data_IF_156364324009
#
_entry.id   IF_156364324009
#
_cell.length_a   1.000
_cell.length_b   1.000
_cell.length_c   1.000
_cell.angle_alpha   90.00
_cell.angle_beta   90.00
_cell.angle_gamma   90.00
#
_symmetry.space_group_name_H-M   'P 1'
#
loop_
_entity.id
_entity.type
_entity.pdbx_description
1 polymer ?
#
# COMPACT_ATOMS: atom_id res chain seq x y z
N UNK A 1 -39.38 48.89 -10.73
CA UNK A 1 -38.98 48.46 -11.96
C UNK A 1 -38.14 46.52 -11.27
N UNK A 2 -39.26 45.62 -11.15
CA UNK A 2 -38.86 44.73 -10.67
C UNK A 2 -37.69 43.67 -11.35
N UNK A 3 -36.89 43.50 -11.02
CA UNK A 3 -35.77 43.09 -12.07
C UNK A 3 -36.51 40.81 -11.61
N UNK A 4 -36.48 40.33 -12.51
CA UNK A 4 -36.56 38.75 -12.14
C UNK A 4 -35.67 38.13 -12.33
N UNK A 5 -35.68 37.38 -10.93
CA UNK A 5 -34.55 36.64 -10.35
C UNK A 5 -34.62 35.28 -11.49
N UNK A 6 -35.65 35.03 -11.76
CA UNK A 6 -36.24 33.89 -11.92
C UNK A 6 -34.97 33.73 -13.79
N UNK A 7 -35.16 34.77 -14.29
CA UNK A 7 -34.74 35.35 -15.94
C UNK A 7 -33.12 34.93 -15.62
N UNK A 8 -32.40 36.18 -14.31
CA UNK A 8 -31.10 35.62 -14.12
C UNK A 8 -30.42 34.58 -14.02
N UNK A 9 -30.98 33.64 -13.28
CA UNK A 9 -30.78 31.98 -12.97
C UNK A 9 -30.44 31.34 -14.03
N UNK A 10 -31.61 31.64 -15.35
CA UNK A 10 -31.25 30.91 -16.52
C UNK A 10 -30.45 31.40 -17.01
N UNK A 11 -30.06 32.84 -17.53
CA UNK A 11 -28.94 33.24 -17.96
C UNK A 11 -27.40 32.76 -17.37
N UNK A 12 -27.39 32.51 -16.25
CA UNK A 12 -25.88 32.19 -15.31
C UNK A 12 -25.69 30.72 -15.66
N UNK A 13 -27.28 29.44 -15.65
CA UNK A 13 -26.53 28.23 -15.95
C UNK A 13 -26.36 28.31 -17.66
N UNK A 14 -26.59 28.89 -18.48
CA UNK A 14 -26.82 28.97 -20.17
C UNK A 14 -25.25 29.25 -20.14
N UNK A 15 -24.81 30.44 -19.34
CA UNK A 15 -23.42 30.71 -19.74
C UNK A 15 -22.29 29.85 -19.39
N UNK A 16 -22.74 28.96 -18.07
CA UNK A 16 -21.87 27.85 -17.41
C UNK A 16 -21.83 26.81 -18.43
N UNK A 17 -23.03 26.57 -19.22
CA UNK A 17 -22.67 24.82 -19.99
C UNK A 17 -22.27 25.59 -21.13
N UNK A 18 -22.36 27.08 -21.69
CA UNK A 18 -21.85 27.26 -22.78
C UNK A 18 -20.05 27.62 -22.64
N UNK A 19 -19.81 27.77 -21.28
CA UNK A 19 -18.34 27.69 -20.86
C UNK A 19 -17.28 26.41 -21.15
N UNK A 20 -18.47 25.13 -20.52
CA UNK A 20 -18.33 24.23 -20.09
C UNK A 20 -18.05 22.88 -21.65
N UNK A 21 -18.89 23.01 -22.22
CA UNK A 21 -18.83 22.74 -24.05
C UNK A 21 -18.17 23.18 -24.28
N UNK A 22 -17.63 24.73 -24.67
CA UNK A 22 -15.50 25.07 -25.39
C UNK A 22 -15.25 24.81 -24.51
N UNK A 23 -14.73 24.48 -23.14
CA UNK A 23 -13.67 24.04 -22.38
C UNK A 23 -13.88 22.44 -23.04
N UNK A 24 -14.78 21.35 -23.53
CA UNK A 24 -14.62 20.52 -23.32
C UNK A 24 -14.50 20.12 -25.10
N UNK A 25 -14.98 21.15 -26.16
CA UNK A 25 -13.81 21.14 -27.85
C UNK A 25 -12.95 22.14 -27.71
N UNK A 26 -12.18 22.76 -27.11
CA UNK A 26 -11.03 23.20 -27.41
C UNK A 26 -10.02 22.37 -26.49
N UNK A 27 -10.40 21.48 -26.09
CA UNK A 27 -9.06 20.53 -25.39
C UNK A 27 -8.18 19.94 -26.72
N UNK A 28 -7.73 20.20 -27.30
CA UNK A 28 -6.67 20.23 -28.43
C UNK A 28 -6.59 18.73 -28.97
N UNK A 29 -6.86 18.13 -29.12
CA UNK A 29 -7.00 17.06 -30.02
C UNK A 29 -5.61 16.45 -29.94
N UNK A 30 -4.53 16.04 -29.00
CA UNK A 30 -3.23 15.73 -28.87
C UNK A 30 -2.84 15.12 -30.39
N UNK A 31 -2.69 15.83 -31.35
CA UNK A 31 -2.05 14.94 -32.43
C UNK A 31 -1.32 13.79 -32.18
N UNK A 32 -1.77 12.62 -32.11
CA UNK A 32 -0.87 11.31 -31.95
C UNK A 32 -0.32 10.90 -32.94
N UNK A 33 -0.07 12.01 -33.94
CA UNK A 33 0.81 11.70 -34.64
C UNK A 33 2.37 11.70 -34.25
N UNK A 34 2.66 11.02 -33.80
CA UNK A 34 4.47 10.41 -33.70
C UNK A 34 4.18 8.97 -33.94
N UNK A 35 4.29 8.58 -34.93
CA UNK A 35 4.57 7.80 -35.70
C UNK A 35 6.23 7.20 -34.64
N UNK A 36 5.83 6.61 -34.12
CA UNK A 36 6.56 5.40 -32.72
C UNK A 36 6.76 4.49 -34.02
N UNK A 37 7.67 4.17 -34.35
CA UNK A 37 8.35 2.94 -35.01
C UNK A 37 7.74 1.78 -33.98
N UNK A 38 7.07 1.28 -34.27
CA UNK A 38 6.39 -0.10 -33.05
C UNK A 38 7.25 -1.12 -33.53
N UNK A 39 8.57 -0.98 -32.98
CA UNK A 39 9.58 -2.02 -32.29
C UNK A 39 8.81 -3.00 -31.61
N UNK A 40 7.77 -3.59 -31.83
CA UNK A 40 6.95 -4.25 -30.51
C UNK A 40 7.33 -4.45 -28.97
N UNK A 41 7.53 -3.71 -28.35
CA UNK A 41 7.96 -3.86 -27.03
C UNK A 41 7.76 -5.04 -26.56
N UNK A 42 8.97 -6.28 -26.21
CA UNK A 42 8.10 -7.24 -25.83
C UNK A 42 8.28 -7.11 -24.36
N UNK A 43 7.17 -8.37 -23.58
CA UNK A 43 6.21 -8.03 -22.72
C UNK A 43 7.26 -8.83 -21.78
N UNK A 44 7.37 -8.11 -20.22
CA UNK A 44 8.18 -8.98 -19.24
C UNK A 44 7.53 -9.84 -18.79
N UNK A 45 6.50 -10.47 -19.59
CA UNK A 45 6.19 -12.06 -19.16
C UNK A 45 7.26 -12.95 -20.09
N UNK A 46 7.59 -12.74 -21.41
CA UNK A 46 8.27 -13.01 -22.40
C UNK A 46 9.43 -12.85 -21.87
N UNK A 47 10.16 -12.04 -21.41
CA UNK A 47 11.29 -11.83 -20.87
C UNK A 47 11.45 -12.99 -19.94
N UNK A 48 10.66 -12.87 -19.35
CA UNK A 48 10.94 -13.49 -17.44
C UNK A 48 11.10 -15.43 -17.70
N UNK A 49 9.66 -15.63 -18.75
CA UNK A 49 9.94 -17.36 -19.30
C UNK A 49 11.03 -17.17 -20.93
N UNK A 50 11.56 -16.32 -21.38
CA UNK A 50 12.90 -16.49 -22.49
C UNK A 50 14.10 -16.76 -21.53
N UNK A 51 14.16 -15.79 -20.27
CA UNK A 51 14.99 -16.08 -19.58
C UNK A 51 14.97 -16.96 -18.24
N UNK A 52 14.20 -17.42 -18.03
CA UNK A 52 13.88 -18.69 -16.83
C UNK A 52 14.32 -17.74 -15.43
N UNK A 53 13.98 -16.99 -15.32
CA UNK A 53 14.15 -16.76 -13.78
C UNK A 53 13.12 -15.06 -13.69
N UNK A 54 12.69 -14.70 -12.68
CA UNK A 54 12.37 -13.67 -11.99
C UNK A 54 12.88 -13.13 -10.63
N UNK A 55 12.74 -11.62 -10.81
CA UNK A 55 13.31 -10.82 -9.98
C UNK A 55 11.87 -10.34 -8.65
N UNK A 56 11.92 -10.85 -7.60
CA UNK A 56 10.85 -10.68 -6.76
C UNK A 56 11.32 -9.66 -5.63
N UNK A 57 10.99 -8.72 -5.47
CA UNK A 57 10.90 -7.45 -4.09
C UNK A 57 10.26 -7.81 -3.20
N UNK A 58 10.68 -7.82 -1.80
CA UNK A 58 9.72 -8.07 -0.86
C UNK A 58 10.24 -7.20 0.41
N UNK A 59 9.28 -6.92 1.12
CA UNK A 59 9.45 -6.40 2.84
C UNK A 59 9.16 -7.24 3.71
N UNK A 60 9.88 -7.13 4.72
CA UNK A 60 9.58 -8.13 6.24
C UNK A 60 8.16 -7.97 6.71
N UNK A 61 7.23 -8.98 6.56
CA UNK A 61 5.81 -8.10 6.52
C UNK A 61 4.86 -9.36 6.93
N UNK A 62 5.24 -10.15 8.20
CA UNK A 62 4.67 -11.38 9.00
C UNK A 62 2.82 -10.90 8.77
N UNK A 63 1.80 -11.77 8.22
CA UNK A 63 2.23 -13.09 7.88
C UNK A 63 1.96 -13.30 6.48
N UNK A 64 2.24 -12.10 5.69
CA UNK A 64 2.72 -12.05 4.08
C UNK A 64 3.99 -12.57 3.37
N UNK A 65 4.79 -12.19 4.35
CA UNK A 65 6.61 -12.57 4.15
C UNK A 65 6.92 -12.22 5.04
N UNK A 66 8.09 -13.24 5.30
CA UNK A 66 8.90 -13.42 6.68
C UNK A 66 10.34 -13.52 5.99
N UNK A 67 11.52 -13.16 6.77
CA UNK A 67 12.95 -13.49 6.39
C UNK A 67 13.37 -14.59 8.05
N UNK A 68 13.79 -15.54 7.65
CA UNK A 68 14.12 -16.42 8.44
C UNK A 68 15.49 -15.37 9.18
N UNK A 69 16.01 -15.14 10.16
CA UNK A 69 16.87 -14.33 10.68
C UNK A 69 18.62 -14.94 10.48
N UNK A 70 18.51 -16.03 9.93
CA UNK A 70 19.91 -17.32 10.34
C UNK A 70 20.20 -17.51 9.38
N UNK A 71 19.65 -17.78 8.12
CA UNK A 71 20.37 -17.81 6.88
C UNK A 71 19.99 -17.44 5.65
N UNK A 72 21.21 -17.73 4.63
CA UNK A 72 20.72 -17.01 3.35
C UNK A 72 19.27 -18.24 2.35
N UNK A 73 18.81 -18.18 3.38
CA UNK A 73 17.22 -18.85 3.14
C UNK A 73 16.34 -17.66 3.11
N UNK A 74 15.58 -17.97 1.55
CA UNK A 74 14.66 -17.94 0.53
C UNK A 74 13.36 -17.16 1.79
N UNK A 75 12.81 -15.94 1.72
CA UNK A 75 11.75 -15.89 2.45
C UNK A 75 10.46 -16.78 2.32
N UNK A 76 10.12 -16.65 3.28
CA UNK A 76 8.52 -17.50 4.11
C UNK A 76 7.79 -16.66 4.16
N UNK A 77 6.54 -17.58 4.03
CA UNK A 77 4.99 -16.44 4.23
C UNK A 77 4.30 -16.78 2.94
N UNK A 78 3.08 -16.27 2.98
CA UNK A 78 1.59 -16.74 2.32
C UNK A 78 2.50 -16.12 0.56
N UNK A 79 2.64 -15.23 0.33
CA UNK A 79 2.56 -14.18 -1.12
C UNK A 79 4.48 -15.47 -1.35
N UNK A 80 5.31 -15.51 -0.44
CA UNK A 80 6.49 -16.49 -1.09
C UNK A 80 6.16 -17.72 -1.11
N UNK A 81 4.70 -18.18 -0.47
CA UNK A 81 4.49 -19.60 -0.45
C UNK A 81 4.07 -19.84 -2.34
N UNK A 82 3.27 -18.76 -2.39
CA UNK A 82 2.13 -18.58 -4.20
C UNK A 82 3.32 -18.35 -4.83
N UNK A 83 4.28 -17.33 -4.91
CA UNK A 83 5.01 -17.26 -5.58
C UNK A 83 5.85 -18.37 -6.40
N UNK A 84 6.33 -18.92 -5.35
CA UNK A 84 7.38 -20.12 -5.71
C UNK A 84 6.70 -21.33 -6.00
N UNK A 85 5.38 -21.55 -5.59
CA UNK A 85 4.57 -22.39 -6.27
C UNK A 85 4.52 -22.07 -7.97
N UNK A 86 3.96 -20.94 -8.09
CA UNK A 86 3.36 -20.29 -9.33
C UNK A 86 5.02 -20.46 -10.31
N UNK A 87 6.09 -19.78 -10.05
CA UNK A 87 6.99 -20.32 -10.75
C UNK A 87 8.16 -21.22 -10.88
N UNK A 88 7.77 -22.14 -9.92
CA UNK A 88 8.16 -23.47 -10.22
C UNK A 88 7.67 -24.34 -10.70
N UNK A 89 5.94 -23.99 -10.91
CA UNK A 89 5.65 -24.51 -12.08
C UNK A 89 6.14 -24.79 -13.55
N UNK A 90 6.53 -23.29 -13.51
CA UNK A 90 7.40 -23.44 -15.14
C UNK A 90 8.90 -23.03 -14.83
N UNK A 91 9.94 -24.23 -14.18
CA UNK A 91 10.91 -24.07 -13.89
C UNK A 91 11.43 -22.61 -13.75
N UNK A 92 11.01 -21.73 -13.56
CA UNK A 92 11.36 -20.13 -13.42
C UNK A 92 12.34 -20.13 -11.89
N UNK A 93 13.15 -19.44 -11.88
CA UNK A 93 14.34 -19.56 -10.92
C UNK A 93 13.65 -18.08 -10.16
N UNK A 94 13.81 -18.25 -9.14
CA UNK A 94 13.65 -16.65 -7.92
C UNK A 94 14.17 -16.10 -7.43
N UNK A 95 14.82 -14.86 -7.69
CA UNK A 95 15.57 -13.90 -7.24
C UNK A 95 15.20 -13.05 -6.02
N UNK A 96 14.88 -13.26 -4.91
CA UNK A 96 14.56 -13.21 -3.92
C UNK A 96 15.12 -11.55 -3.41
N UNK A 97 14.85 -10.26 -3.88
CA UNK A 97 14.71 -9.16 -3.22
C UNK A 97 14.79 -7.98 -2.34
N UNK A 98 15.11 -8.26 -0.82
CA UNK A 98 14.70 -7.25 0.03
C UNK A 98 14.92 -6.12 -0.61
N UNK A 99 13.87 -5.24 -0.08
CA UNK A 99 13.34 -4.01 -0.09
C UNK A 99 13.27 -2.96 0.99
N UNK A 100 13.45 -1.79 0.74
CA UNK A 100 13.17 -0.67 2.06
C UNK A 100 11.53 0.01 1.09
N UNK A 101 10.78 0.21 1.86
CA UNK A 101 9.62 0.36 0.94
C UNK A 101 9.74 2.11 0.31
N UNK A 102 10.46 2.80 0.91
CA UNK A 102 11.34 3.96 0.50
C UNK A 102 11.63 3.90 -0.88
N UNK A 103 12.38 2.45 -1.09
CA UNK A 103 13.15 2.70 -2.50
C UNK A 103 12.26 1.60 -3.46
N UNK A 104 11.01 1.38 -2.87
CA UNK A 104 10.25 0.28 -3.83
C UNK A 104 9.75 0.89 -5.00
N UNK A 105 8.92 1.98 -5.55
CA UNK A 105 8.33 1.90 -6.54
C UNK A 105 9.80 2.53 -7.59
N UNK A 106 11.16 3.35 -7.18
CA UNK A 106 12.36 3.13 -7.67
C UNK A 106 12.86 2.14 -8.34
N UNK A 107 12.84 1.17 -7.39
CA UNK A 107 13.20 -0.44 -7.74
C UNK A 107 12.62 -1.23 -8.98
N UNK A 108 11.01 -0.79 -8.63
CA UNK A 108 10.55 -1.53 -10.13
C UNK A 108 10.78 -0.17 -11.80
N UNK A 109 10.87 1.10 -11.28
CA UNK A 109 11.09 2.05 -12.79
C UNK A 109 12.56 1.79 -13.48
N UNK A 110 13.76 1.58 -12.27
CA UNK A 110 15.04 1.51 -12.71
C UNK A 110 15.13 -0.42 -13.21
N UNK A 111 14.01 -1.44 -13.21
CA UNK A 111 14.07 -2.60 -12.99
C UNK A 111 14.67 -3.19 -11.94
N UNK A 112 15.55 -2.95 -10.65
CA UNK A 112 16.08 -3.98 -9.96
C UNK A 112 15.23 -4.87 -9.25
N UNK A 113 14.20 -4.76 -9.80
CA UNK A 113 13.10 -5.88 -9.33
C UNK A 113 11.58 -6.15 -10.90
N UNK A 114 11.30 -7.32 -10.96
CA UNK A 114 10.41 -7.33 -11.90
C UNK A 114 9.07 -6.65 -11.25
N UNK A 115 8.97 -7.37 -9.99
CA UNK A 115 7.60 -7.74 -9.51
C UNK A 115 7.78 -7.27 -7.75
N UNK A 116 7.25 -6.83 -6.85
CA UNK A 116 7.06 -6.41 -5.44
C UNK A 116 5.64 -7.23 -4.92
N UNK A 117 5.81 -7.74 -4.14
CA UNK A 117 5.57 -8.59 -3.35
C UNK A 117 4.48 -8.11 -2.41
N UNK A 118 3.16 -8.10 -1.57
CA UNK A 118 2.49 -7.60 -0.22
C UNK A 118 2.83 -6.37 0.18
N UNK A 119 2.63 -5.57 -1.10
CA UNK A 119 2.44 -3.61 -1.21
C UNK A 119 1.09 -3.45 -1.01
N UNK A 120 1.03 -2.52 -0.23
CA UNK A 120 -0.59 -1.87 -0.49
C UNK A 120 -0.40 -0.61 -1.98
N UNK A 121 -1.79 -1.18 -2.37
CA UNK A 121 -2.16 -0.11 -3.64
C UNK A 121 -2.86 1.40 -2.89
N UNK A 122 -1.93 2.38 -3.46
CA UNK A 122 -2.19 3.60 -2.89
C UNK A 122 -2.23 4.58 -4.32
N UNK A 123 -3.64 5.75 -4.44
CA UNK A 123 -3.65 6.77 -5.54
C UNK A 123 -2.02 7.28 -5.73
N UNK A 124 -0.99 7.64 -4.66
CA UNK A 124 0.46 8.41 -4.87
C UNK A 124 0.90 7.09 -5.99
N UNK A 125 0.91 5.75 -5.09
CA UNK A 125 2.02 4.85 -5.86
C UNK A 125 1.21 3.89 -7.31
N UNK A 126 -0.02 4.38 -7.65
CA UNK A 126 -0.25 3.97 -8.59
C UNK A 126 -0.74 5.27 -9.96
N UNK A 127 0.41 6.11 -9.51
CA UNK A 127 0.89 6.66 -10.66
C UNK A 127 2.45 6.54 -11.47
N UNK A 128 2.87 5.36 -10.90
CA UNK A 128 4.23 5.07 -11.05
C UNK A 128 4.08 3.74 -11.55
N UNK A 129 3.28 3.35 -11.20
CA UNK A 129 3.24 1.28 -11.38
C UNK A 129 1.66 0.80 -11.04
N UNK A 130 1.76 -0.26 -12.43
CA UNK A 130 0.31 -1.17 -11.85
C UNK A 130 0.56 -1.86 -10.70
N UNK A 131 -0.82 -2.20 -10.24
CA UNK A 131 -1.05 -3.70 -9.22
C UNK A 131 -1.66 -4.32 -9.68
N UNK A 132 -1.82 -5.77 -9.31
CA UNK A 132 -2.56 -7.14 -9.30
C UNK A 132 -2.72 -7.54 -8.07
N UNK A 133 -3.97 -9.13 -8.48
CA UNK A 133 -3.79 -9.78 -7.21
C UNK A 133 -4.24 -8.99 -5.97
N UNK A 134 -4.58 -8.21 -5.82
CA UNK A 134 -5.14 -7.51 -4.61
C UNK A 134 -6.06 -8.41 -3.90
N UNK A 135 -5.75 -9.35 -3.08
CA UNK A 135 -6.57 -10.30 -2.83
C UNK A 135 -6.89 -10.15 -0.75
N UNK A 136 -6.06 -9.16 -0.60
CA UNK A 136 -6.26 -8.93 0.94
C UNK A 136 -6.32 -7.70 1.37
N UNK A 137 -6.92 -7.11 2.12
CA UNK A 137 -7.32 -5.39 2.30
C UNK A 137 -6.61 -5.83 4.16
N UNK A 138 -5.91 -4.57 3.97
CA UNK A 138 -4.95 -4.56 5.42
C UNK A 138 -5.75 -2.92 6.03
N UNK A 139 -5.97 -3.41 7.46
CA UNK A 139 -6.59 -1.49 8.08
C UNK A 139 -5.39 -0.75 8.27
N UNK A 140 -5.05 0.03 8.57
CA UNK A 140 -4.46 1.25 8.90
C UNK A 140 -5.10 2.26 10.23
N UNK A 141 -3.74 1.80 11.49
CA UNK A 141 -4.18 2.24 12.64
C UNK A 141 -3.22 3.02 13.45
N UNK A 142 -2.95 2.72 14.67
CA UNK A 142 -2.13 3.66 15.16
C UNK A 142 -1.79 2.68 16.62
N UNK A 143 -0.63 3.83 17.30
CA UNK A 143 -0.45 3.91 18.73
C UNK A 143 -0.78 5.11 19.30
N UNK A 144 -0.98 4.69 20.67
CA UNK A 144 -0.68 6.00 21.53
C UNK A 144 -0.13 5.37 22.60
N UNK A 145 -0.60 6.30 23.85
CA UNK A 145 0.42 6.26 25.11
C UNK A 145 -1.72 5.85 25.90
N UNK A 146 -1.43 4.87 27.03
CA UNK A 146 -2.83 4.54 27.20
C UNK A 146 -3.68 5.56 27.92
N UNK A 147 -2.95 6.65 28.81
CA UNK A 147 -3.57 7.82 29.70
C UNK A 147 -4.21 8.74 28.08
N UNK A 148 -3.42 8.52 27.25
CA UNK A 148 -3.87 10.20 26.19
C UNK A 148 -5.59 9.02 25.51
N UNK A 149 -6.31 10.03 25.77
CA UNK A 149 -7.94 9.62 25.81
C UNK A 149 -8.37 10.54 24.49
N UNK A 150 -9.45 10.38 23.89
CA UNK A 150 -10.17 11.24 22.99
C UNK A 150 -9.53 11.07 21.54
N UNK A 151 -8.69 10.10 20.93
CA UNK A 151 -8.11 9.69 20.10
C UNK A 151 -9.03 8.66 19.74
N UNK A 152 -10.16 8.72 18.72
CA UNK A 152 -10.88 7.43 18.45
C UNK A 152 -11.06 7.50 16.79
N UNK A 153 -11.18 8.80 15.70
CA UNK A 153 -11.32 9.06 14.55
C UNK A 153 -10.64 9.44 14.00
N UNK A 154 -10.36 9.30 12.35
CA UNK A 154 -9.64 10.43 11.41
C UNK A 154 -10.16 11.62 11.98
N UNK A 155 -11.25 12.78 12.37
CA UNK A 155 -11.76 13.73 12.98
C UNK A 155 -10.97 13.98 13.61
N UNK A 156 -10.57 13.23 14.44
CA UNK A 156 -9.19 13.81 16.28
C UNK A 156 -8.00 13.89 15.63
N UNK A 157 -7.59 13.51 14.55
CA UNK A 157 -6.26 13.61 14.02
C UNK A 157 -6.46 15.33 13.26
N UNK A 158 -7.37 15.24 12.53
CA UNK A 158 -7.51 16.69 11.79
C UNK A 158 -7.81 18.01 12.62
N UNK A 159 -8.58 17.87 13.67
CA UNK A 159 -9.15 18.85 14.80
C UNK A 159 -8.54 18.95 15.65
N UNK A 160 -7.55 17.74 16.45
CA UNK A 160 -6.38 18.66 17.63
C UNK A 160 -5.55 18.88 16.61
N UNK A 161 -5.16 20.41 17.39
CA UNK A 161 -3.74 21.14 16.63
C UNK A 161 -2.28 20.51 17.62
N UNK A 162 -2.43 20.21 18.44
CA UNK A 162 -1.60 19.75 19.68
C UNK A 162 -1.05 18.61 19.93
N UNK A 163 -1.44 17.25 18.75
CA UNK A 163 -1.49 15.89 18.49
C UNK A 163 -0.42 16.15 17.95
N UNK A 164 1.30 15.40 18.41
CA UNK A 164 2.44 15.44 17.64
C UNK A 164 1.91 13.87 17.01
N UNK A 165 1.90 13.66 15.66
CA UNK A 165 1.66 12.50 15.06
C UNK A 165 3.62 11.65 14.42
N UNK A 166 4.12 10.69 14.29
CA UNK A 166 4.82 9.79 14.38
C UNK A 166 4.92 9.35 13.09
N UNK A 167 5.47 8.88 11.95
CA UNK A 167 5.08 8.21 11.08
C UNK A 167 6.72 7.57 10.13
N UNK A 168 6.82 6.45 9.85
CA UNK A 168 7.64 6.15 8.50
C UNK A 168 7.42 6.81 7.59
N UNK A 169 8.82 7.36 7.16
CA UNK A 169 8.48 8.06 5.71
C UNK A 169 8.28 7.02 4.60
N UNK A 170 7.69 7.68 3.56
CA UNK A 170 7.36 7.06 2.62
C UNK A 170 6.19 5.39 2.70
N UNK A 171 6.09 5.48 3.58
CA UNK A 171 4.85 4.27 4.11
C UNK A 171 3.50 4.70 4.46
N UNK A 172 2.62 3.84 4.75
CA UNK A 172 1.13 4.42 4.60
C UNK A 172 0.54 5.35 5.04
N UNK A 173 1.09 5.34 6.38
CA UNK A 173 0.79 6.21 7.37
C UNK A 173 1.54 7.74 7.07
N UNK A 174 2.52 7.69 6.42
CA UNK A 174 3.13 9.15 5.77
C UNK A 174 1.79 9.44 4.66
N UNK A 175 2.11 8.69 3.98
CA UNK A 175 1.01 8.91 2.50
C UNK A 175 0.07 9.35 2.80
N UNK A 176 -1.09 9.01 4.23
CA UNK A 176 -2.07 9.52 4.90
C UNK A 176 -2.23 10.58 5.10
N UNK A 177 -0.59 10.87 5.63
CA UNK A 177 -1.15 12.19 6.74
C UNK A 177 -0.55 13.68 5.43
N UNK A 178 -0.15 13.10 3.72
CA UNK A 178 0.27 13.92 3.22
C UNK A 178 -1.17 14.58 2.78
N UNK A 179 -2.30 13.09 2.40
CA UNK A 179 -3.71 13.58 2.18
C UNK A 179 -3.97 14.32 3.29
N UNK A 180 -4.15 14.37 4.08
CA UNK A 180 -4.82 14.88 4.92
C UNK A 180 -4.18 16.27 5.26
N UNK A 181 -3.05 16.59 4.83
CA UNK A 181 -2.59 18.54 4.71
C UNK A 181 -2.14 18.66 6.17
N UNK A 182 -1.80 17.65 7.06
CA UNK A 182 -1.89 17.94 8.27
C UNK A 182 -0.24 19.06 8.53
N UNK A 183 -0.68 20.02 9.58
CA UNK A 183 0.46 21.15 9.45
C UNK A 183 2.06 20.35 9.96
N UNK A 184 3.03 20.98 8.96
CA UNK A 184 4.51 19.96 9.04
C UNK A 184 4.88 19.97 10.84
N UNK A 185 4.44 21.23 11.23
CA UNK A 185 5.11 21.19 13.32
C UNK A 185 4.42 20.47 13.82
N UNK A 186 3.43 19.31 13.33
CA UNK A 186 2.42 18.20 13.90
C UNK A 186 3.59 16.98 13.84
N UNK A 187 4.65 16.78 12.87
CA UNK A 187 5.06 15.57 12.00
C UNK A 187 6.38 15.34 12.54
N UNK A 188 6.82 14.02 12.96
CA UNK A 188 8.08 13.45 13.25
C UNK A 188 7.70 12.35 12.01
N UNK A 189 8.75 12.75 10.85
CA UNK A 189 8.86 11.63 9.91
C UNK A 189 10.22 11.12 10.01
N UNK A 190 10.56 9.77 9.79
CA UNK A 190 11.34 9.06 10.50
C UNK A 190 11.69 8.29 9.51
N UNK A 191 13.38 8.37 8.72
CA UNK A 191 13.47 7.50 7.57
C UNK A 191 14.15 6.39 7.40
N UNK A 192 13.31 5.58 8.56
CA UNK A 192 13.53 4.12 8.78
C UNK A 192 12.24 3.63 9.06
N UNK A 193 11.84 2.12 8.37
CA UNK A 193 10.72 1.68 8.58
C UNK A 193 10.47 0.58 10.03
N UNK A 194 11.63 0.51 10.72
CA UNK A 194 11.46 -0.31 11.61
C UNK A 194 10.24 0.67 12.53
N UNK A 195 9.53 -0.06 12.48
CA UNK A 195 8.23 -0.48 13.75
C UNK A 195 8.68 0.40 15.18
N UNK A 196 9.25 -0.85 15.56
CA UNK A 196 9.81 -0.10 17.05
C UNK A 196 10.69 1.42 17.05
N UNK A 197 11.37 1.25 16.46
CA UNK A 197 12.03 2.59 16.44
C UNK A 197 10.82 4.06 16.16
N UNK A 198 9.58 3.55 15.55
CA UNK A 198 8.80 4.58 14.93
C UNK A 198 8.01 4.89 16.88
N UNK A 199 7.58 3.34 17.33
CA UNK A 199 6.19 3.65 18.44
C UNK A 199 7.63 3.84 19.52
N UNK A 200 8.75 4.06 19.69
CA UNK A 200 9.48 4.55 20.79
C UNK A 200 9.80 6.08 20.76
N UNK A 201 9.09 6.33 20.16
CA UNK A 201 8.44 8.32 20.31
C UNK A 201 7.53 8.16 20.66
N UNK A 202 6.52 7.47 20.55
CA UNK A 202 5.57 7.59 21.81
C UNK A 202 6.07 7.06 23.61
N UNK A 203 6.39 6.26 23.33
CA UNK A 203 6.93 6.19 24.54
C UNK A 203 8.27 7.01 25.78
N UNK A 204 8.38 7.35 25.16
CA UNK A 204 9.81 8.68 25.44
C UNK A 204 8.73 10.09 25.29
N UNK A 205 7.87 10.29 25.08
CA UNK A 205 6.91 11.02 24.91
C UNK A 205 6.94 12.53 23.87
N UNK A 206 7.93 12.35 23.08
CA UNK A 206 7.55 13.16 21.77
C UNK A 206 7.08 12.91 20.77
N UNK A 207 5.99 11.84 20.77
CA UNK A 207 4.92 11.80 19.70
C UNK A 207 3.90 11.77 21.00
N UNK A 208 3.17 11.99 20.38
CA UNK A 208 1.19 11.60 20.58
C UNK A 208 0.68 10.45 20.01
N UNK A 209 1.13 9.92 19.08
CA UNK A 209 0.50 8.84 17.82
C UNK A 209 1.12 8.39 17.00
N UNK A 210 1.49 7.62 16.99
CA UNK A 210 2.24 6.65 15.56
C UNK A 210 0.98 6.54 14.51
N UNK A 211 1.14 6.25 13.32
CA UNK A 211 0.61 6.28 12.15
C UNK A 211 0.80 4.21 11.44
N UNK A 212 0.63 3.90 11.74
CA UNK A 212 1.17 2.54 11.07
C UNK A 212 -0.43 1.95 10.40
N UNK A 213 0.61 0.53 9.64
CA UNK A 213 -0.69 -0.44 9.14
C UNK A 213 -1.04 -1.51 10.88
N UNK A 214 -2.28 -1.92 10.80
CA UNK A 214 -3.01 -2.48 11.92
C UNK A 214 -2.18 -4.04 12.14
N UNK A 215 -1.31 -4.41 11.07
CA UNK A 215 -0.49 -5.42 11.45
C UNK A 215 0.33 -5.43 12.06
N UNK A 216 1.15 -4.31 11.00
CA UNK A 216 2.33 -3.66 11.94
C UNK A 216 2.32 -3.35 13.68
N UNK A 217 1.35 -3.22 13.90
CA UNK A 217 0.96 -2.86 15.22
C UNK A 217 0.64 -4.23 15.81
N UNK A 218 0.23 -4.50 15.60
CA UNK A 218 -0.68 -6.09 16.33
C UNK A 218 1.20 -6.98 16.70
N UNK A 219 1.58 -7.00 15.36
CA UNK A 219 3.08 -7.76 15.76
C UNK A 219 4.11 -6.99 16.44
N UNK A 220 3.38 -6.03 16.61
CA UNK A 220 4.80 -5.18 18.22
C UNK A 220 4.18 -5.91 19.00
N UNK A 221 2.44 -5.42 19.01
CA UNK A 221 2.35 -5.99 20.52
C UNK A 221 2.22 -7.37 21.13
N UNK A 222 2.25 -8.57 20.13
CA UNK A 222 2.78 -9.59 20.36
C UNK A 222 4.15 -10.45 20.71
N UNK A 223 5.31 -9.73 20.29
CA UNK A 223 6.65 -9.94 20.19
C UNK A 223 6.96 -9.00 21.61
N UNK A 224 7.17 -7.73 21.31
CA UNK A 224 7.79 -7.02 22.50
C UNK A 224 7.05 -6.90 23.84
N UNK A 225 5.61 -6.56 23.64
CA UNK A 225 5.31 -5.95 24.54
C UNK A 225 4.49 -6.72 26.05
N UNK A 226 4.49 -7.85 25.81
CA UNK A 226 4.29 -9.09 27.17
C UNK A 226 5.13 -9.00 28.07
N UNK A 227 6.33 -7.72 28.10
CA UNK A 227 7.53 -7.86 29.24
C UNK A 227 7.53 -6.47 29.97
N UNK A 228 6.90 -4.93 29.63
CA UNK A 228 7.13 -4.13 30.00
C UNK A 228 5.72 -3.43 30.55
N UNK A 229 5.47 -3.27 32.00
CA UNK A 229 4.39 -2.53 32.38
C UNK A 229 3.71 -1.68 31.44
N UNK A 230 1.96 -1.74 30.85
CA UNK A 230 2.09 -1.18 29.48
C UNK A 230 1.05 -0.21 29.89
N UNK A 231 2.60 1.13 29.35
CA UNK A 231 2.20 2.20 29.00
C UNK A 231 1.22 2.73 28.06
N UNK A 232 0.91 1.65 26.31
CA UNK A 232 0.51 1.96 24.90
C UNK A 232 -0.51 1.03 24.76
N UNK A 233 -1.08 1.77 24.01
CA UNK A 233 -1.96 0.90 23.11
C UNK A 233 -2.16 0.76 21.85
N UNK A 234 -2.87 0.14 21.23
CA UNK A 234 -3.49 0.08 19.77
C UNK A 234 -4.93 1.08 19.69
N UNK A 235 -4.80 1.85 18.77
CA UNK A 235 -6.26 2.49 18.40
C UNK A 235 -6.14 2.62 16.76
N UNK A 236 -7.86 2.79 16.61
CA UNK A 236 -8.55 2.68 15.42
C UNK A 236 -8.50 1.24 14.96
N UNK A 237 -8.59 0.26 15.98
CA UNK A 237 -8.79 -0.99 15.38
C UNK A 237 -10.29 -1.05 15.14
N UNK A 238 -11.32 -0.60 15.37
CA UNK A 238 -12.37 -1.08 15.57
C UNK A 238 -13.03 0.39 14.58
N UNK A 239 -12.73 1.27 13.74
CA UNK A 239 -12.91 2.25 13.57
C UNK A 239 -11.66 2.60 12.39
N UNK A 240 -11.12 1.75 11.60
CA UNK A 240 -10.25 2.57 10.98
C UNK A 240 -9.45 3.25 9.98
N UNK A 241 -8.54 3.79 10.00
CA UNK A 241 -8.38 5.61 9.20
C UNK A 241 -8.30 5.04 7.66
N UNK A 242 -8.35 4.00 7.49
CA UNK A 242 -8.37 3.82 6.13
C UNK A 242 -7.92 1.94 5.89
N UNK A 243 -8.67 1.68 5.16
CA UNK A 243 -8.48 0.29 4.49
C UNK A 243 -7.82 0.51 3.14
N UNK A 244 -6.54 -0.53 3.29
CA UNK A 244 -5.69 -0.30 1.89
C UNK A 244 -5.72 -1.70 1.24
N UNK A 245 -5.89 -1.82 0.04
CA UNK A 245 -5.77 -3.31 -0.64
C UNK A 245 -4.46 -3.30 -0.56
N UNK A 246 -3.92 -5.06 -0.72
CA UNK A 246 -2.59 -5.48 -0.38
C UNK A 246 -2.22 -6.63 -1.45
N UNK A 247 -1.27 -6.24 -2.77
CA UNK A 247 -1.59 -7.41 -3.63
C UNK A 247 -0.01 -6.82 -4.09
N UNK A 248 0.20 -7.16 -5.61
CA UNK A 248 1.11 -7.25 -6.32
C UNK A 248 1.50 -5.66 -7.28
N UNK A 249 2.49 -5.51 -6.67
CA UNK A 249 2.95 -4.22 -8.00
C UNK A 249 3.95 -4.45 -9.22
N UNK A 250 3.76 -4.10 -10.04
CA UNK A 250 4.63 -4.13 -10.87
C UNK A 250 4.87 -3.16 -12.50
N UNK A 251 5.68 -2.94 -13.32
CA UNK A 251 5.49 -1.90 -14.14
C UNK A 251 4.48 -1.43 -14.55
N UNK A 252 4.58 -0.05 -14.67
CA UNK A 252 3.41 -0.25 -16.07
C UNK A 252 3.08 -0.53 -16.88
N UNK A 253 1.72 -0.72 -17.88
CA UNK A 253 1.77 -1.19 -19.30
C UNK A 253 2.46 -2.58 -19.03
N UNK A 254 2.22 -3.23 -18.09
CA UNK A 254 2.70 -5.00 -17.66
C UNK A 254 1.02 -5.59 -17.99
N UNK A 255 -0.09 -5.70 -18.82
CA UNK A 255 -0.86 -6.10 -18.70
C UNK A 255 -1.42 -7.60 -19.11
N UNK A 256 -0.22 -8.13 -19.91
CA UNK A 256 0.13 -9.50 -19.64
C UNK A 256 0.55 -10.17 -18.62
N UNK A 257 1.42 -9.52 -18.18
CA UNK A 257 1.83 -9.94 -17.30
C UNK A 257 0.96 -10.02 -15.45
N UNK A 258 0.20 -9.18 -15.56
CA UNK A 258 -0.78 -8.73 -14.43
C UNK A 258 -1.70 -9.76 -14.80
N UNK A 259 -2.69 -10.18 -16.10
CA UNK A 259 -3.38 -11.05 -16.17
C UNK A 259 -2.99 -12.39 -16.03
N UNK A 260 -1.83 -13.04 -15.99
CA UNK A 260 -0.91 -14.00 -15.92
C UNK A 260 -0.99 -14.11 -14.78
N UNK A 261 -0.16 -13.10 -13.80
CA UNK A 261 -0.28 -14.03 -12.70
C UNK A 261 -1.44 -13.75 -12.01
N UNK A 262 -2.59 -13.24 -11.51
CA UNK A 262 -3.84 -13.16 -11.17
C UNK A 262 -4.32 -14.50 -11.55
N UNK A 263 -4.51 -15.50 -13.15
CA UNK A 263 -5.25 -16.00 -13.42
C UNK A 263 -4.49 -17.68 -12.01
N UNK A 264 -2.85 -17.62 -12.55
CA UNK A 264 -1.96 -18.53 -11.49
C UNK A 264 -2.17 -18.65 -9.90
N UNK A 265 -2.47 -17.42 -9.74
CA UNK A 265 -2.23 -17.18 -8.08
C UNK A 265 -4.00 -17.45 -7.89
N UNK A 266 -4.81 -17.43 -8.58
CA UNK A 266 -5.95 -18.08 -8.46
C UNK A 266 -6.01 -19.22 -8.48
N UNK A 267 -5.32 -20.17 -9.30
CA UNK A 267 -5.37 -21.67 -9.40
C UNK A 267 -4.52 -22.08 -7.64
N UNK A 268 -3.47 -21.49 -7.61
CA UNK A 268 -2.51 -21.54 -6.46
C UNK A 268 -3.42 -21.47 -4.95
N UNK A 269 -3.99 -20.48 -5.25
CA UNK A 269 -4.31 -20.28 -4.19
C UNK A 269 -5.89 -21.58 -3.63
N UNK A 270 -6.28 -22.20 -4.44
CA UNK A 270 -7.35 -23.41 -4.41
C UNK A 270 -6.33 -24.41 -3.91
N UNK A 271 -5.36 -24.67 -3.74
CA UNK A 271 -4.58 -25.56 -3.16
C UNK A 271 -4.61 -25.50 -1.93
N UNK A 272 -4.84 -27.13 -1.48
CA UNK A 272 -5.11 -27.04 0.13
C UNK A 272 -4.68 -26.27 0.87
N UNK A 273 -2.99 -26.60 0.92
CA UNK A 273 -2.27 -26.21 1.81
C UNK A 273 -2.01 -24.17 1.70
N UNK A 274 -2.12 -23.86 0.38
CA UNK A 274 -2.11 -22.44 0.66
C UNK A 274 -3.48 -21.82 1.46
N UNK A 275 -4.61 -22.45 1.16
CA UNK A 275 -6.62 -22.51 1.89
C UNK A 275 -5.66 -22.51 3.26
N UNK A 276 -5.12 -23.70 3.70
CA UNK A 276 -4.90 -23.03 5.22
C UNK A 276 -3.52 -22.45 5.70
N UNK A 277 -2.80 -21.66 5.23
CA UNK A 277 -1.86 -20.56 5.37
C UNK A 277 -3.01 -19.48 5.39
N UNK A 278 -4.02 -19.29 4.10
CA UNK A 278 -4.87 -18.22 4.26
C UNK A 278 -5.90 -18.30 5.58
N UNK A 279 -6.52 -19.28 5.89
CA UNK A 279 -6.99 -18.97 7.20
C UNK A 279 -6.55 -18.94 8.36
N UNK A 280 -4.92 -20.04 8.52
CA UNK A 280 -4.63 -19.27 10.06
C UNK A 280 -3.98 -17.76 10.07
N UNK A 281 -3.57 -17.70 9.03
CA UNK A 281 -3.44 -15.98 9.22
C UNK A 281 -4.39 -15.21 9.39
N UNK A 282 -5.47 -15.54 8.77
CA UNK A 282 -7.29 -14.37 8.92
C UNK A 282 -7.56 -14.54 10.42
N UNK A 283 -7.51 -15.63 10.91
CA UNK A 283 -7.66 -15.75 11.95
C UNK A 283 -6.77 -15.59 13.22
N UNK A 284 -5.89 -15.63 12.75
CA UNK A 284 -4.66 -14.44 13.70
C UNK A 284 -4.63 -13.17 13.56
N UNK A 285 -4.85 -12.57 12.96
CA UNK A 285 -5.07 -10.97 12.39
C UNK A 285 -7.09 -11.19 12.18
N UNK A 286 -7.52 -11.40 12.90
CA UNK A 286 -9.07 -11.21 12.71
C UNK A 286 -9.71 -9.97 13.01
N UNK A 287 -10.27 -9.22 11.88
CA UNK A 287 -10.46 -8.01 12.09
C UNK A 287 -9.38 -6.91 11.47
N UNK A 288 -8.17 -6.96 11.49
CA UNK A 288 -7.21 -6.38 10.74
C UNK A 288 -6.97 -6.57 9.68
N UNK A 289 -6.93 -8.34 9.15
CA UNK A 289 -6.47 -8.20 7.34
C UNK A 289 -8.18 -9.39 6.76
N UNK A 290 -8.22 -8.42 6.36
CA UNK A 290 -9.48 -9.50 5.07
C UNK A 290 -9.26 -9.85 3.92
N UNK A 291 -9.99 -11.07 3.91
CA UNK A 291 -9.68 -11.39 2.61
C UNK A 291 -10.64 -10.89 1.47
N UNK A 292 -10.32 -10.60 0.19
CA UNK A 292 -11.50 -9.51 -1.20
C UNK A 292 -12.00 -10.44 -2.00
#
# INVERSE_FOLDING_TARGET
>A
MQIDLTAIGVIIAAVALIIAYLQLVRTPKLSQDKQVSSTKKESLLSNIKANNHITIGYFNCRPFIEMVAESNSEPSGYYAAIMKKIFNSYNINILWKQLSICNSIESVLNKDVDVIVSVFQTAKRAKFVDFCCLHHSVKIGGVCRKNLTGIKSLSDLTTNQDLKIVVGKNEIGHELIEVLNLPRRRLTIIENEDTEKIISFIEIGQADVAILDSRSVKNFFDNFYTKKGVTLKPIFQINPLLICLNGIMIPQDQHELSYWLENEMKKVRNEESIKQMEIDFLEEFQGIINRI
#
